data_IF_606065210455
#
_entry.id   IF_606065210455
#
_cell.length_a   1.000
_cell.length_b   1.000
_cell.length_c   1.000
_cell.angle_alpha   90.00
_cell.angle_beta   90.00
_cell.angle_gamma   90.00
#
_symmetry.space_group_name_H-M   'P 1'
#
loop_
_entity.id
_entity.type
_entity.pdbx_description
1 polymer ?
#
# COMPACT_ATOMS: atom_id res chain seq x y z
N UNK A 1 12.68 11.18 -26.61
CA UNK A 1 11.31 10.08 -27.49
C UNK A 1 10.90 10.59 -26.99
N UNK A 2 9.24 11.30 -27.25
CA UNK A 2 8.24 11.64 -26.96
C UNK A 2 7.55 10.95 -26.64
N UNK A 3 6.80 10.68 -25.39
CA UNK A 3 5.70 9.41 -25.00
C UNK A 3 4.70 10.26 -24.93
N UNK A 4 3.48 9.72 -25.85
CA UNK A 4 2.39 9.55 -26.23
C UNK A 4 1.47 9.37 -25.11
N UNK A 5 0.93 10.25 -24.11
CA UNK A 5 -0.15 10.57 -22.90
C UNK A 5 -1.44 10.69 -23.40
N UNK A 6 -1.70 9.85 -24.59
CA UNK A 6 -2.88 10.22 -25.03
C UNK A 6 -3.95 9.82 -23.93
N UNK A 7 -4.74 10.69 -24.15
CA UNK A 7 -6.08 10.86 -22.96
C UNK A 7 -6.84 9.51 -23.59
N UNK A 8 -6.81 8.68 -22.53
CA UNK A 8 -7.90 7.56 -22.54
C UNK A 8 -9.34 8.45 -20.84
N UNK A 9 -9.56 9.30 -21.10
CA UNK A 9 -10.66 9.75 -20.38
C UNK A 9 -12.52 9.18 -20.77
N UNK A 10 -12.44 7.73 -20.91
CA UNK A 10 -13.55 7.13 -20.58
C UNK A 10 -13.27 5.74 -20.07
N UNK A 11 -12.03 5.09 -19.86
CA UNK A 11 -11.78 4.05 -19.13
C UNK A 11 -12.20 4.21 -17.54
N UNK A 12 -13.31 3.26 -17.02
CA UNK A 12 -13.56 3.65 -15.96
C UNK A 12 -12.52 3.60 -14.93
N UNK A 13 -12.17 4.59 -14.12
CA UNK A 13 -11.01 4.68 -13.25
C UNK A 13 -11.16 2.99 -12.24
N UNK A 14 -10.20 2.15 -12.85
CA UNK A 14 -10.66 0.63 -12.24
C UNK A 14 -9.29 0.90 -11.14
N UNK A 15 -9.89 0.69 -9.66
CA UNK A 15 -9.12 1.01 -8.01
C UNK A 15 -8.17 -0.13 -8.45
N UNK A 16 -7.06 0.20 -8.18
CA UNK A 16 -5.93 -0.72 -8.06
C UNK A 16 -4.99 -0.78 -6.55
N UNK A 17 -4.39 -2.13 -6.39
CA UNK A 17 -3.71 -2.09 -5.35
C UNK A 17 -2.53 -2.17 -5.52
N UNK A 18 -1.34 -1.61 -4.75
CA UNK A 18 -0.04 -1.84 -4.91
C UNK A 18 1.04 -2.37 -3.60
N UNK A 19 1.87 -2.79 -3.89
CA UNK A 19 2.60 -3.45 -2.82
C UNK A 19 3.87 -2.95 -2.76
N UNK A 20 4.51 -2.09 -2.07
CA UNK A 20 5.94 -1.31 -2.12
C UNK A 20 6.55 -1.97 -0.99
N UNK A 21 7.53 -2.95 -1.82
CA UNK A 21 8.44 -3.51 -0.72
C UNK A 21 9.80 -3.19 -1.01
N UNK A 22 10.58 -3.03 -0.31
CA UNK A 22 11.82 -2.77 0.19
C UNK A 22 12.14 -2.57 1.20
N UNK A 23 13.80 -2.82 1.81
CA UNK A 23 14.53 -2.90 3.43
C UNK A 23 14.50 -1.12 4.11
N UNK A 24 14.87 -0.60 5.11
CA UNK A 24 14.72 0.41 5.54
C UNK A 24 16.02 1.08 4.49
N UNK A 25 15.58 2.73 4.59
CA UNK A 25 16.43 3.73 3.59
C UNK A 25 16.68 3.55 2.26
N UNK A 26 15.77 2.53 1.63
CA UNK A 26 15.44 2.31 0.00
C UNK A 26 14.95 3.22 -0.60
N UNK A 27 13.93 3.99 0.09
CA UNK A 27 13.18 5.42 -0.34
C UNK A 27 11.80 4.92 -0.77
N UNK A 28 11.55 3.88 -0.52
CA UNK A 28 9.95 3.55 -0.21
C UNK A 28 8.96 5.08 0.48
N UNK A 29 9.26 5.35 1.67
CA UNK A 29 8.11 6.55 2.24
C UNK A 29 8.64 7.95 0.88
N UNK A 30 9.80 8.42 0.63
CA UNK A 30 9.88 8.79 -0.64
C UNK A 30 9.10 8.99 -2.19
N UNK A 31 8.93 7.56 -2.34
CA UNK A 31 8.42 7.51 -3.51
C UNK A 31 6.78 7.42 -3.31
N UNK A 32 6.58 7.17 -2.12
CA UNK A 32 5.03 7.21 -1.77
C UNK A 32 4.54 8.58 -1.76
N UNK A 33 5.62 9.39 -1.27
CA UNK A 33 5.40 10.94 -1.20
C UNK A 33 5.01 11.45 -2.80
N UNK A 34 6.00 11.29 -3.39
CA UNK A 34 5.87 11.73 -4.70
C UNK A 34 4.73 10.89 -5.76
N UNK A 35 4.40 10.02 -5.60
CA UNK A 35 3.14 9.38 -5.83
C UNK A 35 1.73 9.94 -5.71
N UNK A 36 1.47 10.27 -4.20
CA UNK A 36 0.18 11.04 -3.47
C UNK A 36 0.56 12.51 -4.12
N UNK A 37 1.71 13.31 -4.37
CA UNK A 37 1.91 14.64 -4.84
C UNK A 37 1.35 14.31 -6.37
N UNK A 38 1.77 13.50 -7.45
CA UNK A 38 1.83 13.14 -8.41
C UNK A 38 -0.34 13.01 -8.89
N UNK A 39 -0.66 12.59 -7.70
CA UNK A 39 -1.69 12.22 -7.92
C UNK A 39 -2.39 13.28 -7.94
N UNK A 40 -1.90 14.38 -6.98
CA UNK A 40 -2.89 15.38 -6.86
C UNK A 40 -3.90 15.33 -5.53
N UNK A 41 -3.62 13.89 -4.83
CA UNK A 41 -4.40 12.95 -4.11
C UNK A 41 -5.76 13.64 -3.16
N UNK A 42 -6.68 13.74 -4.25
CA UNK A 42 -7.82 14.75 -3.35
C UNK A 42 -8.38 14.27 -2.09
N UNK A 43 -7.87 12.90 -2.25
CA UNK A 43 -8.10 12.62 -0.48
C UNK A 43 -7.20 10.95 -0.45
N UNK A 44 -6.09 11.19 0.73
CA UNK A 44 -5.43 10.03 1.32
C UNK A 44 -5.23 10.04 2.19
N UNK A 45 -5.50 8.78 2.40
CA UNK A 45 -5.31 8.34 4.61
C UNK A 45 -3.95 7.34 4.18
N UNK A 46 -3.16 7.76 5.34
CA UNK A 46 -1.75 7.37 5.38
C UNK A 46 -2.08 6.67 6.97
N UNK A 47 -2.52 5.48 6.68
CA UNK A 47 -2.20 4.34 8.14
C UNK A 47 -0.97 3.83 8.43
N UNK A 48 -0.41 4.46 9.87
CA UNK A 48 0.83 4.37 10.07
C UNK A 48 1.09 4.25 11.75
N UNK A 49 2.01 3.11 12.18
CA UNK A 49 2.53 3.17 13.72
C UNK A 49 3.33 4.44 13.85
N UNK A 50 4.38 4.92 12.79
CA UNK A 50 5.38 5.39 12.61
C UNK A 50 4.48 7.33 12.75
N UNK A 51 3.86 7.66 13.22
CA UNK A 51 3.78 8.73 12.83
C UNK A 51 4.71 9.82 12.73
N UNK A 52 5.79 9.77 13.38
CA UNK A 52 6.80 10.44 13.22
C UNK A 52 7.63 10.70 11.76
N UNK A 53 7.56 9.79 11.22
CA UNK A 53 7.29 9.60 9.84
C UNK A 53 6.78 10.61 8.67
N UNK A 54 5.70 11.02 8.88
CA UNK A 54 4.73 11.54 8.09
C UNK A 54 4.84 12.94 9.14
N UNK A 55 5.36 13.72 9.86
CA UNK A 55 5.01 15.03 10.59
C UNK A 55 4.26 16.00 9.81
N UNK A 56 5.11 16.14 8.54
CA UNK A 56 4.06 17.15 8.00
C UNK A 56 2.75 16.78 7.65
N UNK A 57 2.27 15.53 7.76
CA UNK A 57 0.68 15.33 7.44
C UNK A 57 0.12 15.56 8.61
N UNK A 58 -1.22 15.85 8.61
CA UNK A 58 -1.74 16.17 9.31
C UNK A 58 -2.58 15.43 9.67
N UNK A 59 -2.80 15.21 11.55
CA UNK A 59 -3.52 13.96 11.93
C UNK A 59 -5.07 13.21 11.75
N UNK A 60 -5.80 12.57 11.34
CA UNK A 60 -7.06 12.36 11.34
C UNK A 60 -7.44 11.27 12.61
N UNK A 61 -8.34 11.45 13.45
CA UNK A 61 -9.12 10.17 14.89
C UNK A 61 -10.18 9.06 13.86
N UNK A 62 -10.36 9.53 13.16
CA UNK A 62 -11.37 8.72 12.71
C UNK A 62 -12.32 7.72 13.41
N UNK A 63 -12.69 9.28 14.56
CA UNK A 63 -14.05 8.88 15.57
C UNK A 63 -15.21 8.93 14.92
N UNK A 64 -15.64 9.83 13.95
CA UNK A 64 -16.84 10.61 13.37
C UNK A 64 -17.19 10.29 12.09
N UNK A 65 -17.82 10.18 11.59
CA UNK A 65 -18.00 10.67 10.11
C UNK A 65 -17.47 11.71 9.28
N UNK A 66 -17.53 12.93 10.03
CA UNK A 66 -17.16 13.84 9.13
C UNK A 66 -15.51 13.87 8.94
N UNK A 67 -14.91 12.85 10.26
CA UNK A 67 -13.25 12.83 10.27
C UNK A 67 -12.93 12.40 8.85
N UNK A 68 -14.27 11.55 7.51
CA UNK A 68 -14.06 11.09 6.14
C UNK A 68 -14.69 12.03 5.27
N UNK A 69 -14.27 12.99 5.73
CA UNK A 69 -15.29 14.00 5.02
C UNK A 69 -13.75 15.15 4.86
N UNK A 70 -13.21 14.65 4.12
CA UNK A 70 -11.33 15.61 3.98
C UNK A 70 -11.01 15.70 3.12
N UNK A 71 -10.27 16.99 2.27
CA UNK A 71 -9.69 16.91 0.97
C UNK A 71 -7.98 16.57 1.54
N UNK A 72 -6.81 16.50 0.51
CA UNK A 72 -5.56 16.55 0.91
C UNK A 72 -5.19 15.17 1.35
N UNK A 73 -3.93 14.66 1.78
CA UNK A 73 -3.73 14.05 2.90
C UNK A 73 -3.85 14.24 3.90
N UNK A 74 -4.21 12.99 4.71
CA UNK A 74 -4.21 12.64 6.32
C UNK A 74 -3.47 11.77 6.73
N UNK A 75 -3.21 11.77 7.72
CA UNK A 75 -2.67 10.39 8.30
C UNK A 75 -3.61 9.91 9.64
N UNK A 76 -3.70 8.53 10.52
CA UNK A 76 -3.91 7.99 11.50
C UNK A 76 -3.34 6.58 11.89
N UNK A 77 -2.99 6.57 13.45
CA UNK A 77 -2.89 5.87 13.52
C UNK A 77 -2.86 4.52 13.92
N UNK A 78 -2.95 3.07 13.83
CA UNK A 78 -3.64 2.10 13.49
C UNK A 78 -3.73 1.55 14.94
N UNK A 79 -4.34 1.42 15.44
CA UNK A 79 -4.69 0.68 16.69
C UNK A 79 -6.16 -0.24 16.56
N UNK A 80 -5.50 -1.42 17.14
CA UNK A 80 -6.98 -2.77 16.89
C UNK A 80 -8.42 -2.54 18.17
N UNK A 81 -9.20 -2.88 17.96
CA UNK A 81 -10.13 -2.98 18.24
C UNK A 81 -10.27 -3.35 19.92
N UNK A 82 -11.00 -2.29 21.09
CA UNK A 82 -11.24 -2.09 21.94
C UNK A 82 -12.43 -2.60 22.48
N UNK A 83 -12.95 -2.59 24.01
CA UNK A 83 -14.05 -2.86 24.45
C UNK A 83 -15.08 -1.82 23.68
N UNK A 84 -14.49 -0.29 23.65
CA UNK A 84 -14.91 1.03 23.29
C UNK A 84 -15.08 1.28 22.42
N UNK A 85 -13.98 0.86 21.10
CA UNK A 85 -13.93 1.35 19.96
C UNK A 85 -13.62 -0.10 18.65
N UNK A 86 -14.40 0.32 17.54
CA UNK A 86 -13.95 -0.94 16.93
C UNK A 86 -12.66 -0.90 16.24
N UNK A 87 -11.65 -0.14 16.38
CA UNK A 87 -10.55 -0.23 15.60
C UNK A 87 -10.28 0.45 14.53
N UNK A 88 -8.90 0.99 13.98
CA UNK A 88 -8.82 1.81 13.00
C UNK A 88 -9.44 0.75 11.73
N UNK A 89 -8.83 -0.45 11.12
CA UNK A 89 -9.38 -1.25 10.35
C UNK A 89 -10.74 -1.08 9.93
N UNK A 90 -11.40 -1.30 10.92
CA UNK A 90 -12.72 -1.42 11.20
C UNK A 90 -13.28 -0.32 10.53
N UNK A 91 -12.77 0.61 10.82
CA UNK A 91 -12.96 2.25 10.33
C UNK A 91 -12.79 2.60 9.45
N UNK A 92 -11.92 1.99 8.21
CA UNK A 92 -11.67 2.05 6.60
C UNK A 92 -12.68 1.80 6.08
N UNK A 93 -14.20 0.74 6.65
CA UNK A 93 -15.28 0.77 5.85
C UNK A 93 -15.92 1.54 5.44
N UNK A 94 -16.06 3.46 6.06
CA UNK A 94 -16.24 4.66 5.71
C UNK A 94 -15.42 5.08 4.85
N UNK A 95 -14.39 4.94 4.48
CA UNK A 95 -13.20 5.55 3.36
C UNK A 95 -13.81 5.25 2.19
N UNK A 96 -13.72 6.99 1.39
CA UNK A 96 -14.32 6.49 -0.23
C UNK A 96 -13.73 7.02 -0.73
N UNK A 97 -13.73 6.87 -2.29
CA UNK A 97 -13.15 7.77 -3.35
C UNK A 97 -11.64 8.21 -2.89
N UNK A 98 -10.70 7.20 -2.45
CA UNK A 98 -9.65 7.78 -2.39
C UNK A 98 -8.37 6.96 -1.98
N UNK A 99 -7.31 7.23 -1.57
CA UNK A 99 -6.35 6.37 -1.45
C UNK A 99 -6.19 5.97 0.05
N UNK A 100 -5.40 5.08 0.04
CA UNK A 100 -5.11 4.12 1.74
C UNK A 100 -3.82 3.51 1.66
N UNK A 101 -2.79 4.29 2.50
CA UNK A 101 -1.44 3.81 2.25
C UNK A 101 -1.56 3.23 3.83
N UNK A 102 -1.05 1.96 3.61
CA UNK A 102 -1.00 1.07 4.82
C UNK A 102 0.68 1.37 4.49
N UNK A 103 1.26 2.21 6.02
CA UNK A 103 2.93 2.23 5.59
C UNK A 103 3.07 1.29 7.29
N UNK A 104 4.57 0.55 6.84
CA UNK A 104 5.07 -0.49 7.68
C UNK A 104 3.75 -1.31 8.05
N UNK A 105 3.45 -2.20 7.17
CA UNK A 105 2.07 -3.23 7.40
C UNK A 105 2.49 -4.39 8.43
N UNK A 106 3.79 -4.32 9.05
CA UNK A 106 3.86 -5.36 9.85
C UNK A 106 2.97 -5.75 11.04
N UNK A 107 2.69 -4.00 11.45
CA UNK A 107 2.02 -4.44 12.45
C UNK A 107 0.38 -4.48 12.93
N UNK A 108 -0.19 -4.18 11.42
CA UNK A 108 -1.67 -4.47 11.66
C UNK A 108 -1.97 -5.64 11.31
N UNK A 109 -1.02 -7.03 11.48
CA UNK A 109 -1.61 -8.20 11.34
C UNK A 109 -1.13 -8.91 11.80
N UNK A 110 -1.45 -9.17 13.34
CA UNK A 110 -1.17 -10.16 14.58
C UNK A 110 -2.28 -10.95 14.76
N UNK A 111 -3.59 -10.72 14.49
CA UNK A 111 -4.93 -11.49 15.17
C UNK A 111 -5.92 -12.10 14.09
N UNK A 112 -6.23 -12.74 14.30
CA UNK A 112 -7.67 -13.06 13.01
C UNK A 112 -8.50 -12.70 13.30
N UNK A 113 -8.78 -11.59 14.27
CA UNK A 113 -10.16 -10.48 13.66
C UNK A 113 -9.94 -9.35 12.67
N UNK A 114 -8.36 -9.04 12.64
CA UNK A 114 -8.55 -8.31 11.69
C UNK A 114 -7.71 -8.95 10.01
N UNK A 115 -7.66 -10.25 10.28
CA UNK A 115 -7.67 -10.80 9.10
C UNK A 115 -9.43 -10.54 8.26
N UNK A 116 -10.15 -10.65 9.27
CA UNK A 116 -11.63 -10.60 8.23
C UNK A 116 -12.06 -8.98 7.95
N UNK A 117 -11.30 -8.43 8.76
CA UNK A 117 -11.23 -7.18 8.65
C UNK A 117 -10.45 -6.62 7.13
N UNK A 118 -9.50 -7.07 7.27
CA UNK A 118 -8.96 -6.85 6.33
C UNK A 118 -9.47 -6.99 4.71
N UNK A 119 -9.67 -8.29 4.63
CA UNK A 119 -10.86 -9.40 3.44
C UNK A 119 -11.76 -8.57 3.36
N UNK A 120 -12.51 -8.20 4.29
CA UNK A 120 -13.49 -7.51 4.01
C UNK A 120 -13.36 -5.72 3.32
N UNK A 121 -12.38 -5.23 3.69
CA UNK A 121 -11.58 -4.12 2.81
C UNK A 121 -11.22 -4.45 1.50
N UNK A 122 -10.28 -5.88 1.41
CA UNK A 122 -9.90 -6.14 0.36
C UNK A 122 -11.39 -6.86 -0.75
N UNK A 123 -12.20 -7.27 -0.37
CA UNK A 123 -13.31 -7.43 -0.80
C UNK A 123 -14.17 -6.30 -1.37
N UNK A 124 -14.22 -4.77 -0.91
CA UNK A 124 -15.28 -3.88 -0.91
C UNK A 124 -14.34 -3.24 -2.20
N UNK A 125 -12.88 -2.77 -1.54
CA UNK A 125 -12.24 -1.25 -2.07
C UNK A 125 -12.55 -1.08 -3.83
N UNK A 126 -12.96 -2.20 -4.51
CA UNK A 126 -13.18 -1.77 -5.83
C UNK A 126 -15.29 -0.70 -5.58
N UNK A 127 -15.62 -1.71 -4.99
CA UNK A 127 -17.02 -0.46 -4.96
C UNK A 127 -16.98 0.47 -4.25
N UNK A 128 -15.87 0.81 -3.53
CA UNK A 128 -15.11 1.80 -2.39
C UNK A 128 -14.40 2.77 -3.49
N UNK A 129 -14.13 2.65 -4.00
CA UNK A 129 -13.29 3.39 -5.31
C UNK A 129 -11.84 3.61 -4.30
N UNK A 130 -11.63 2.60 -3.84
CA UNK A 130 -10.26 2.79 -3.36
C UNK A 130 -8.90 2.41 -3.99
N UNK A 131 -7.88 3.15 -4.12
CA UNK A 131 -6.62 2.58 -4.10
C UNK A 131 -5.76 2.42 -3.19
N UNK A 132 -5.22 1.45 -3.26
CA UNK A 132 -3.96 0.78 -1.93
C UNK A 132 -3.26 0.51 -2.15
N UNK A 133 -2.45 1.58 -1.11
CA UNK A 133 -0.97 1.00 -1.30
C UNK A 133 -0.39 0.04 0.41
N UNK A 134 0.22 -1.01 0.23
CA UNK A 134 0.91 -1.85 1.36
C UNK A 134 2.17 -1.51 1.13
N UNK A 135 2.72 -0.72 2.06
CA UNK A 135 4.14 -0.53 1.89
C UNK A 135 4.53 -1.91 3.37
N UNK A 136 5.92 -2.46 3.17
CA UNK A 136 6.46 -3.09 3.76
C UNK A 136 7.99 -3.60 3.58
N UNK A 137 8.81 -4.40 4.83
CA UNK A 137 9.85 -4.74 4.35
C UNK A 137 10.75 -5.74 3.12
N UNK A 138 9.65 -6.26 3.13
CA UNK A 138 9.28 -7.26 2.15
C UNK A 138 8.27 -8.59 1.72
N UNK A 139 8.68 -9.34 1.11
CA UNK A 139 7.18 -10.44 0.75
C UNK A 139 6.53 -10.75 2.18
N UNK A 140 7.50 -11.47 2.44
CA UNK A 140 7.06 -12.36 3.95
C UNK A 140 6.58 -11.21 5.05
N UNK A 141 6.75 -9.89 5.15
CA UNK A 141 6.18 -9.13 5.96
C UNK A 141 4.61 -8.35 6.06
N UNK A 142 4.11 -9.07 4.45
CA UNK A 142 2.79 -8.51 3.85
C UNK A 142 1.99 -10.34 4.17
N UNK A 143 0.98 -9.82 4.43
CA UNK A 143 -0.20 -11.11 4.87
C UNK A 143 -0.44 -11.81 3.01
N UNK A 144 -0.82 -13.07 3.32
CA UNK A 144 -0.95 -13.63 2.44
C UNK A 144 -2.32 -13.68 1.45
N UNK A 145 -3.59 -12.64 2.00
CA UNK A 145 -4.64 -11.98 1.72
C UNK A 145 -4.14 -11.33 0.53
N UNK A 146 -3.48 -9.94 0.81
CA UNK A 146 -3.17 -8.88 0.13
C UNK A 146 -3.06 -9.56 -1.13
N UNK A 147 -2.10 -10.79 -1.22
CA UNK A 147 -1.45 -11.29 -2.75
C UNK A 147 -2.52 -11.38 -3.84
N UNK A 148 -3.75 -11.80 -3.00
CA UNK A 148 -4.76 -11.88 -4.29
C UNK A 148 -5.41 -11.04 -4.53
N UNK A 149 -5.21 -9.52 -4.16
CA UNK A 149 -5.47 -8.87 -4.46
C UNK A 149 -4.77 -7.45 -5.75
N UNK A 150 -3.49 -7.94 -5.39
CA UNK A 150 -2.31 -6.49 -5.77
C UNK A 150 -2.21 -6.60 -7.22
N UNK A 151 -2.22 -5.95 -7.55
CA UNK A 151 -2.31 -5.71 -9.42
C UNK A 151 -0.87 -5.18 -9.47
N UNK A 152 -0.22 -4.22 -8.81
CA UNK A 152 1.38 -3.78 -9.03
C UNK A 152 2.21 -3.94 -7.90
N UNK A 153 3.79 -4.27 -8.12
CA UNK A 153 4.74 -4.49 -7.01
C UNK A 153 5.62 -3.09 -7.54
N UNK A 154 5.86 -2.45 -7.02
CA UNK A 154 7.05 -1.28 -6.79
C UNK A 154 7.97 -2.15 -5.90
N UNK A 155 9.10 -2.78 -6.31
CA UNK A 155 10.45 -3.39 -5.95
C UNK A 155 11.69 -3.27 -6.04
N UNK A 156 11.82 -2.34 -4.28
CA UNK A 156 12.86 -1.94 -3.99
C UNK A 156 13.77 -3.05 -3.31
N UNK A 157 15.27 -2.53 -3.49
CA UNK A 157 16.30 -3.58 -2.15
C UNK A 157 15.85 -4.44 -1.40
N UNK A 158 15.14 -5.71 -1.53
CA UNK A 158 15.17 -6.39 -0.30
C UNK A 158 15.51 -7.96 0.02
N UNK A 159 16.43 -8.08 0.99
CA UNK A 159 16.77 -9.54 0.98
C UNK A 159 15.33 -10.58 1.43
N UNK A 160 14.43 -10.21 1.80
CA UNK A 160 13.26 -10.82 2.18
C UNK A 160 13.01 -12.21 0.88
N UNK A 161 12.98 -13.70 1.23
CA UNK A 161 12.68 -14.34 0.23
C UNK A 161 11.28 -14.38 -0.14
N UNK A 162 11.04 -14.41 -1.70
CA UNK A 162 9.85 -14.25 -2.54
C UNK A 162 9.61 -15.90 -2.28
N UNK A 163 10.54 -17.05 -1.99
CA UNK A 163 9.86 -18.24 -2.21
C UNK A 163 8.66 -18.37 -1.02
N UNK A 164 8.39 -18.07 0.12
CA UNK A 164 7.01 -17.95 1.18
C UNK A 164 6.43 -17.93 0.29
N UNK A 165 6.63 -16.94 -0.71
CA UNK A 165 4.68 -16.32 -1.19
C UNK A 165 4.33 -16.85 -2.58
N UNK A 166 5.11 -18.51 -2.75
CA UNK A 166 5.24 -18.53 -4.18
C UNK A 166 3.76 -18.95 -4.55
N UNK A 167 2.92 -19.43 -3.76
CA UNK A 167 1.53 -20.10 -3.92
C UNK A 167 1.34 -18.89 -4.23
N UNK A 168 0.60 -18.12 -3.40
CA UNK A 168 0.05 -16.17 -3.64
C UNK A 168 0.24 -15.91 -4.99
N UNK A 169 1.55 -15.69 -5.33
CA UNK A 169 2.43 -15.48 -6.22
C UNK A 169 2.10 -16.11 -8.16
N UNK A 170 1.76 -17.28 -7.92
CA UNK A 170 1.43 -17.97 -9.16
C UNK A 170 2.86 -17.95 -10.64
N UNK A 171 1.81 -17.51 -11.33
CA UNK A 171 3.04 -17.24 -12.76
C UNK A 171 3.72 -16.02 -12.84
N UNK A 172 3.60 -15.29 -11.91
CA UNK A 172 4.59 -14.34 -11.40
C UNK A 172 5.78 -14.27 -10.77
N UNK A 173 5.41 -15.63 -10.10
CA UNK A 173 6.74 -16.06 -9.06
C UNK A 173 7.94 -15.76 -9.76
N UNK A 174 8.28 -16.88 -11.14
CA UNK A 174 9.87 -16.37 -11.70
C UNK A 174 10.17 -14.81 -11.92
N UNK A 175 9.33 -14.02 -12.64
CA UNK A 175 9.04 -12.53 -13.37
C UNK A 175 9.83 -11.89 -11.50
N UNK A 176 9.17 -12.24 -10.47
CA UNK A 176 8.92 -11.44 -9.34
C UNK A 176 10.61 -11.93 -8.64
N UNK A 177 11.18 -12.79 -8.94
CA UNK A 177 12.57 -13.58 -8.51
C UNK A 177 13.84 -12.96 -9.46
N UNK A 178 13.27 -12.58 -10.02
CA UNK A 178 14.55 -12.41 -11.17
C UNK A 178 14.15 -10.44 -11.39
N UNK A 179 13.02 -10.57 -11.00
CA UNK A 179 13.18 -8.86 -10.77
C UNK A 179 13.81 -8.28 -9.34
N UNK A 180 13.80 -9.40 -8.36
CA UNK A 180 14.25 -9.16 -6.88
C UNK A 180 15.91 -8.85 -7.50
N UNK A 181 16.19 -10.00 -8.38
CA UNK A 181 17.76 -10.60 -8.18
C UNK A 181 18.45 -8.98 -8.83
N UNK A 182 17.56 -8.56 -9.70
CA UNK A 182 18.10 -7.74 -10.25
C UNK A 182 18.56 -5.89 -9.55
N UNK A 183 17.26 -6.05 -9.26
CA UNK A 183 16.92 -4.53 -8.61
C UNK A 183 17.81 -5.06 -7.24
N UNK A 184 18.15 -6.10 -6.60
CA UNK A 184 19.39 -5.97 -5.85
C UNK A 184 20.69 -5.48 -6.34
N UNK A 185 20.92 -6.59 -7.42
CA UNK A 185 22.26 -6.28 -7.75
C UNK A 185 22.57 -4.18 -8.28
N UNK A 186 21.65 -4.06 -8.97
CA UNK A 186 21.93 -2.22 -9.17
C UNK A 186 21.96 -1.18 -7.83
N UNK A 187 20.47 -2.04 -7.09
CA UNK A 187 20.73 -1.29 -5.50
C UNK A 187 21.96 -1.20 -5.01
N UNK A 188 23.22 -1.76 -5.17
CA UNK A 188 24.68 -2.29 -4.54
C UNK A 188 25.13 -0.37 -5.04
N UNK A 189 25.00 -0.03 -6.23
CA UNK A 189 25.26 0.98 -7.35
C UNK A 189 24.32 2.55 -6.20
N UNK A 190 23.13 1.85 -6.17
CA UNK A 190 22.04 3.39 -6.06
C UNK A 190 21.47 2.49 -5.26
N UNK A 191 21.21 3.11 -3.91
CA UNK A 191 20.16 2.47 -3.18
C UNK A 191 18.83 2.81 -3.00
N UNK A 192 18.56 3.54 -4.23
CA UNK A 192 16.88 4.01 -4.29
C UNK A 192 16.49 3.42 -5.58
N UNK A 193 17.14 2.81 -6.02
CA UNK A 193 16.63 1.73 -7.87
C UNK A 193 15.86 1.08 -7.35
N UNK A 194 14.86 0.75 -7.91
CA UNK A 194 13.29 0.07 -7.75
C UNK A 194 13.05 -0.28 -9.40
N UNK A 195 12.17 -1.56 -9.52
CA UNK A 195 11.30 -1.95 -10.58
C UNK A 195 9.96 -1.74 -10.18
N UNK A 196 8.87 -1.34 -11.42
CA UNK A 196 7.73 -1.83 -11.35
C UNK A 196 7.02 -2.92 -12.13
N UNK A 197 6.36 -3.65 -11.31
CA UNK A 197 6.05 -4.77 -11.95
C UNK A 197 4.59 -4.91 -12.09
N UNK A 198 3.94 -4.68 -13.42
CA UNK A 198 2.43 -5.55 -13.46
C UNK A 198 2.07 -6.81 -13.61
N UNK A 199 1.23 -7.01 -12.32
CA UNK A 199 1.28 -8.73 -12.26
C UNK A 199 -0.36 -8.86 -13.17
N UNK A 200 -1.17 -8.15 -13.62
CA UNK A 200 -2.58 -8.33 -14.40
C UNK A 200 -2.87 -6.50 -14.61
#
# INVERSE_FOLDING_TARGET
>A
MKTDIQNNENEGRRPFMTMVLGTNGTGKSTIMREILDKCNAKKALIVTNHIEEWRDVPEVDLTKRDDFLFEGIRKTRCYPPTKDDIGTLAKLRYFRKGIIVFDDARLYMKDAKTDNLIEDLMISYRQQELDIFVVAHGFTKVRPVFYSYVSNIILFRTLDSVAYRKMELGENYQKIVDTQTEVNKKSEKNPHYYKRIKLW
#
